data_IF_416633824832
#
_entry.id   IF_416633824832
#
_cell.length_a   1.000
_cell.length_b   1.000
_cell.length_c   1.000
_cell.angle_alpha   90.00
_cell.angle_beta   90.00
_cell.angle_gamma   90.00
#
_symmetry.space_group_name_H-M   'P 1'
#
loop_
_entity.id
_entity.type
_entity.pdbx_description
1 polymer ?
#
# COMPACT_ATOMS: atom_id res chain seq x y z
N UNK A 1 -21.21 12.79 -16.64
CA UNK A 1 -19.25 12.62 -16.76
C UNK A 1 -19.36 12.34 -15.74
N UNK A 2 -18.51 10.56 -15.80
CA UNK A 2 -18.49 9.36 -14.87
C UNK A 2 -17.30 9.91 -14.25
N UNK A 3 -17.40 10.34 -13.14
CA UNK A 3 -16.18 10.59 -11.73
C UNK A 3 -15.66 9.23 -11.67
N UNK A 4 -14.38 9.42 -11.73
CA UNK A 4 -13.56 7.91 -11.40
C UNK A 4 -14.08 7.49 -10.19
N UNK A 5 -14.18 6.22 -9.94
CA UNK A 5 -14.03 5.74 -8.53
C UNK A 5 -12.57 5.45 -8.11
N UNK A 6 -12.03 6.84 -8.14
CA UNK A 6 -10.38 7.07 -7.70
C UNK A 6 -10.45 6.54 -6.31
N UNK A 7 -11.27 6.65 -5.90
CA UNK A 7 -11.04 6.24 -4.28
C UNK A 7 -10.83 4.63 -4.04
N UNK A 8 -12.48 4.18 -4.75
CA UNK A 8 -12.16 2.69 -4.48
C UNK A 8 -10.89 2.22 -4.90
N UNK A 9 -10.57 2.91 -5.69
CA UNK A 9 -9.39 2.37 -6.63
C UNK A 9 -7.95 2.36 -5.52
N UNK A 10 -7.59 3.69 -4.76
CA UNK A 10 -6.82 3.93 -4.11
C UNK A 10 -7.14 3.12 -2.45
N UNK A 11 -8.18 3.11 -1.94
CA UNK A 11 -8.58 1.88 -0.75
C UNK A 11 -8.52 0.68 -1.13
N UNK A 12 -8.67 -0.44 -2.24
CA UNK A 12 -8.44 -1.49 -2.57
C UNK A 12 -6.85 -1.69 -2.78
N UNK A 13 -6.17 -0.52 -3.23
CA UNK A 13 -4.71 -0.57 -3.70
C UNK A 13 -4.38 -0.43 -2.13
N UNK A 14 -4.60 0.02 -1.09
CA UNK A 14 -4.15 0.24 0.27
C UNK A 14 -4.39 -1.33 1.07
N UNK A 15 -5.66 -1.11 0.83
CA UNK A 15 -5.63 -2.84 1.46
C UNK A 15 -5.35 -4.20 0.46
N UNK A 16 -4.99 -4.13 -0.49
CA UNK A 16 -3.88 -4.90 -0.77
C UNK A 16 -2.47 -4.89 -0.34
N UNK A 17 -2.23 -3.52 -0.21
CA UNK A 17 -0.33 -3.14 0.38
C UNK A 17 -0.80 -3.93 2.05
N UNK A 18 -1.46 -3.09 2.38
CA UNK A 18 -1.87 -3.72 4.01
C UNK A 18 -1.44 -5.30 4.29
N UNK A 19 -2.44 -6.46 3.63
CA UNK A 19 -2.52 -7.50 3.48
C UNK A 19 -0.93 -8.22 3.11
N UNK A 20 -0.47 -7.62 1.79
CA UNK A 20 1.27 -7.97 1.59
C UNK A 20 1.92 -7.60 2.37
N UNK A 21 1.88 -6.42 3.08
CA UNK A 21 2.83 -6.61 3.96
C UNK A 21 2.78 -7.16 5.05
N UNK A 22 1.52 -7.33 6.06
CA UNK A 22 1.33 -8.20 6.93
C UNK A 22 1.70 -9.85 6.77
N UNK A 23 1.77 -10.53 5.45
CA UNK A 23 1.88 -11.60 5.55
C UNK A 23 3.48 -11.43 5.00
N UNK A 24 4.60 -10.29 4.19
CA UNK A 24 5.70 -10.87 4.35
C UNK A 24 6.25 -9.96 5.90
N UNK A 25 5.86 -9.73 7.06
CA UNK A 25 5.76 -9.29 8.10
C UNK A 25 6.43 -10.55 9.21
N UNK A 26 5.07 -11.40 8.58
CA UNK A 26 4.69 -12.75 9.26
C UNK A 26 6.17 -13.82 8.57
N UNK A 27 6.13 -13.45 7.58
CA UNK A 27 7.34 -14.09 6.62
C UNK A 27 8.79 -13.70 7.73
N UNK A 28 9.48 -12.42 7.85
CA UNK A 28 10.21 -12.20 8.47
C UNK A 28 10.14 -12.78 10.33
N UNK A 29 9.70 -12.52 10.64
CA UNK A 29 8.87 -13.09 11.97
C UNK A 29 9.20 -14.82 12.05
N UNK A 30 8.83 -15.46 11.04
CA UNK A 30 8.96 -16.99 10.98
C UNK A 30 10.41 -17.18 10.47
N UNK A 31 10.78 -16.49 10.01
CA UNK A 31 12.49 -16.92 9.50
C UNK A 31 13.17 -16.52 10.74
N UNK A 32 12.81 -15.90 11.56
CA UNK A 32 13.45 -15.03 12.92
C UNK A 32 13.37 -16.14 13.84
N UNK A 33 12.62 -16.91 13.66
CA UNK A 33 12.14 -18.23 14.65
C UNK A 33 12.76 -19.32 14.88
N UNK A 34 13.04 -19.51 13.70
CA UNK A 34 13.51 -20.67 12.89
C UNK A 34 15.47 -20.53 12.75
N UNK A 35 15.59 -20.99 13.91
CA UNK A 35 17.43 -20.59 14.08
C UNK A 35 18.30 -20.73 13.06
N UNK A 36 17.73 -21.51 11.81
CA UNK A 36 18.52 -21.18 10.56
C UNK A 36 18.38 -19.43 9.66
N UNK A 37 18.58 -18.56 10.57
CA UNK A 37 18.42 -17.36 10.11
C UNK A 37 19.74 -17.24 8.86
N UNK A 38 19.44 -17.78 7.88
CA UNK A 38 20.14 -17.09 6.68
C UNK A 38 19.64 -16.00 6.28
N UNK A 39 20.60 -14.99 5.56
CA UNK A 39 19.99 -13.68 5.65
C UNK A 39 19.46 -13.59 3.74
N UNK A 40 20.12 -14.90 3.06
CA UNK A 40 19.16 -15.03 1.89
C UNK A 40 17.67 -15.35 2.35
N UNK A 41 17.11 -16.03 3.25
CA UNK A 41 16.04 -16.47 3.55
C UNK A 41 15.05 -15.06 3.86
N UNK A 42 15.86 -14.11 4.17
CA UNK A 42 15.18 -12.95 4.93
C UNK A 42 14.78 -11.62 4.17
N UNK A 43 16.15 -11.68 3.28
CA UNK A 43 15.85 -10.71 2.26
C UNK A 43 14.64 -10.62 1.30
N UNK A 44 14.04 -11.55 0.49
CA UNK A 44 12.95 -11.58 0.05
C UNK A 44 11.76 -10.81 0.67
N UNK A 45 11.38 -11.69 1.57
CA UNK A 45 10.01 -10.99 2.56
C UNK A 45 10.50 -9.45 2.98
N UNK A 46 11.65 -8.56 3.04
CA UNK A 46 12.15 -7.29 3.37
C UNK A 46 11.88 -6.76 2.43
N UNK A 47 12.55 -7.23 1.31
CA UNK A 47 12.20 -6.44 -0.20
C UNK A 47 10.69 -6.51 0.00
N UNK A 48 10.11 -7.10 -0.02
CA UNK A 48 8.99 -7.46 -0.27
C UNK A 48 7.62 -6.27 0.76
N UNK A 49 8.05 -6.34 2.11
CA UNK A 49 7.77 -5.35 3.16
C UNK A 49 7.97 -3.76 2.50
N UNK A 50 9.01 -3.75 1.98
CA UNK A 50 9.34 -2.22 1.53
C UNK A 50 8.93 -2.12 -0.11
N UNK A 51 8.69 -2.36 -0.79
CA UNK A 51 7.73 -3.13 -1.57
C UNK A 51 6.04 -2.13 -1.30
N UNK A 52 5.67 -3.48 -0.62
CA UNK A 52 4.58 -3.22 0.02
C UNK A 52 4.08 -1.17 0.58
N UNK A 53 4.76 -1.03 1.33
CA UNK A 53 5.27 0.54 2.02
C UNK A 53 4.83 0.93 0.70
N UNK A 54 5.71 1.09 -0.14
CA UNK A 54 5.74 2.18 -1.39
C UNK A 54 4.35 2.24 -2.35
N UNK A 55 3.79 0.93 -2.08
CA UNK A 55 2.41 0.67 -2.82
C UNK A 55 1.42 1.55 -1.63
N UNK A 56 1.26 1.38 -0.44
CA UNK A 56 0.83 2.04 0.93
C UNK A 56 0.31 3.74 -0.13
N UNK A 57 1.71 4.08 0.09
CA UNK A 57 2.19 5.14 -0.06
C UNK A 57 1.67 5.91 -1.56
N UNK A 58 2.16 5.02 -2.79
CA UNK A 58 1.16 5.48 -3.55
C UNK A 58 0.09 5.35 -3.75
N UNK A 59 -1.31 4.63 -3.03
CA UNK A 59 -2.66 4.15 -3.22
C UNK A 59 -2.87 5.45 -2.17
N UNK A 60 -2.06 5.65 -1.34
CA UNK A 60 -2.77 6.88 -0.68
C UNK A 60 -2.80 8.69 -1.45
N UNK A 61 -1.52 8.60 -2.25
CA UNK A 61 -1.61 9.95 -3.13
C UNK A 61 -2.67 9.73 -3.76
N UNK A 62 -3.11 8.80 -4.17
CA UNK A 62 -4.40 8.40 -5.29
C UNK A 62 -5.55 9.15 -4.66
N UNK A 63 -5.47 8.78 -3.21
CA UNK A 63 -6.59 8.96 -2.28
C UNK A 63 -6.54 10.39 -2.38
N UNK A 64 -5.84 11.05 -1.70
CA UNK A 64 -5.38 12.13 -1.49
C UNK A 64 -5.93 13.39 -2.89
N UNK A 65 -4.56 13.11 -4.59
CA UNK A 65 -6.22 13.62 -5.32
C UNK A 65 -6.75 13.28 -6.05
N UNK A 66 -7.50 12.70 -5.50
CA UNK A 66 -9.14 12.51 -5.86
C UNK A 66 -9.71 13.12 -4.94
N UNK A 67 -9.12 13.77 -3.64
CA UNK A 67 -10.08 14.90 -2.96
C UNK A 67 -9.77 16.02 -3.14
N UNK A 68 -8.49 16.46 -3.31
CA UNK A 68 -8.29 17.81 -4.02
C UNK A 68 -8.54 18.04 -5.48
N UNK A 69 -9.02 17.19 -5.94
CA UNK A 69 -9.32 17.35 -7.35
C UNK A 69 -11.13 17.78 -7.25
N UNK A 70 -11.61 17.04 -5.99
CA UNK A 70 -13.21 17.15 -5.88
C UNK A 70 -13.22 18.49 -5.07
N UNK A 71 -12.44 18.81 -4.38
CA UNK A 71 -12.50 20.22 -3.40
C UNK A 71 -12.09 21.19 -4.62
N UNK A 72 -11.39 21.16 -5.71
CA UNK A 72 -11.56 22.57 -7.05
C UNK A 72 -12.48 22.31 -7.59
N UNK A 73 -12.90 20.81 -8.05
CA UNK A 73 -14.61 21.23 -8.71
C UNK A 73 -15.73 21.24 -7.90
N UNK A 74 -15.61 21.21 -6.56
CA UNK A 74 -16.49 22.35 -5.92
C UNK A 74 -16.33 23.77 -5.57
N UNK A 75 -15.04 24.07 -5.96
CA UNK A 75 -14.68 25.61 -5.40
C UNK A 75 -14.90 26.45 -6.89
N UNK A 76 -15.00 25.56 -8.25
CA UNK A 76 -15.17 26.23 -9.33
C UNK A 76 -16.67 26.23 -9.54
N UNK A 77 -17.36 25.21 -8.72
CA UNK A 77 -19.13 25.89 -9.00
C UNK A 77 -19.57 26.12 -7.65
N UNK A 78 -19.15 26.64 -6.80
CA UNK A 78 -19.71 27.90 -5.71
C UNK A 78 -19.26 29.08 -6.19
#
# INVERSE_FOLDING_TARGET
MNVLPIHAIGLEALQRATYDAQRNARKIAAAVRQETSRPVEMAPPLIGLMQDRQQAQAAARILKTGDEMMGTLLDVLA
#
